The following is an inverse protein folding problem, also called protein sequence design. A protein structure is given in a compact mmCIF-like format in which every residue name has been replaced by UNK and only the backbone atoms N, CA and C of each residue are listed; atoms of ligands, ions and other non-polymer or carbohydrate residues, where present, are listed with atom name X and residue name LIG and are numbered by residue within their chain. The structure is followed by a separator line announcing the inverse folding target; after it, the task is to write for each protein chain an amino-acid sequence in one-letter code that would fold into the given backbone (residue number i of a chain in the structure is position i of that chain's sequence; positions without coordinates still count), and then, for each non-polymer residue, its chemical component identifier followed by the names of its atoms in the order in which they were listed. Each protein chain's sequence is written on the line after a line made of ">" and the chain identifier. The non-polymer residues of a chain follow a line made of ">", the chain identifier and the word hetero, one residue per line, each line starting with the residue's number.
data_IF_538461467268
#
_entry.id   IF_538461467268
#
_cell.length_a   1.000
_cell.length_b   1.000
_cell.length_c   1.000
_cell.angle_alpha   90.00
_cell.angle_beta   90.00
_cell.angle_gamma   90.00
#
_symmetry.space_group_name_H-M   'P 1'
#
loop_
_entity.id
_entity.type
_entity.pdbx_description
1 polymer ?
#
# COMPACT_ATOMS: atom_id res chain seq x y z
N UNK A 1 -16.27 -40.93 -58.63
CA UNK A 1 -15.10 -40.77 -58.93
C UNK A 1 -15.09 -39.29 -58.34
N UNK A 2 -16.01 -38.91 -57.38
CA UNK A 2 -16.10 -37.15 -57.38
C UNK A 2 -15.78 -36.85 -55.89
N UNK A 3 -15.65 -37.75 -54.48
CA UNK A 3 -15.72 -37.64 -53.32
C UNK A 3 -14.49 -37.32 -52.57
N UNK A 4 -13.84 -37.37 -53.62
CA UNK A 4 -11.59 -37.18 -53.67
C UNK A 4 -11.64 -35.36 -53.58
N UNK A 5 -12.59 -34.68 -54.79
CA UNK A 5 -11.91 -33.20 -54.71
C UNK A 5 -12.60 -32.66 -53.66
N UNK A 6 -13.66 -32.60 -53.52
CA UNK A 6 -14.56 -32.37 -52.31
C UNK A 6 -14.12 -32.02 -51.39
N UNK A 7 -13.64 -33.19 -50.93
CA UNK A 7 -12.92 -33.24 -49.68
C UNK A 7 -11.30 -32.40 -49.62
N UNK A 8 -10.44 -32.02 -50.77
CA UNK A 8 -9.43 -31.53 -50.94
C UNK A 8 -9.75 -30.12 -50.67
N UNK A 9 -10.80 -29.32 -51.39
CA UNK A 9 -11.49 -28.12 -51.54
C UNK A 9 -11.64 -27.88 -50.08
N UNK A 10 -12.65 -28.76 -48.98
CA UNK A 10 -12.57 -28.44 -47.99
C UNK A 10 -11.92 -28.36 -46.93
N UNK A 11 -10.80 -29.09 -47.25
CA UNK A 11 -9.67 -28.82 -46.63
C UNK A 11 -8.97 -28.11 -46.75
N UNK A 12 -8.57 -27.62 -47.97
CA UNK A 12 -8.03 -25.81 -48.16
C UNK A 12 -9.03 -24.46 -47.90
N UNK A 13 -10.33 -24.43 -47.54
CA UNK A 13 -10.68 -23.66 -47.00
C UNK A 13 -11.05 -23.86 -45.38
N UNK A 14 -10.85 -24.54 -44.53
CA UNK A 14 -10.41 -24.89 -43.51
C UNK A 14 -9.23 -24.48 -43.05
N UNK A 15 -8.23 -24.51 -43.87
CA UNK A 15 -6.94 -24.14 -43.45
C UNK A 15 -6.67 -22.73 -43.64
N UNK A 16 -7.24 -22.17 -44.88
CA UNK A 16 -7.18 -20.67 -44.79
C UNK A 16 -7.71 -19.92 -43.56
N UNK A 17 -9.23 -20.58 -43.48
CA UNK A 17 -9.82 -20.20 -42.38
C UNK A 17 -9.48 -20.18 -41.05
N UNK A 18 -8.73 -21.14 -40.63
CA UNK A 18 -7.39 -21.12 -39.71
C UNK A 18 -6.53 -20.30 -39.44
N UNK A 19 -5.81 -20.08 -40.80
CA UNK A 19 -4.52 -18.78 -40.94
C UNK A 19 -5.41 -17.52 -40.64
N UNK A 20 -6.64 -17.27 -41.33
CA UNK A 20 -6.92 -16.11 -41.10
C UNK A 20 -7.37 -15.84 -39.63
N UNK A 21 -7.80 -16.86 -38.84
CA UNK A 21 -8.38 -16.86 -37.16
C UNK A 21 -6.55 -16.44 -36.46
N UNK A 22 -5.74 -17.79 -36.80
CA UNK A 22 -4.88 -17.43 -36.06
C UNK A 22 -4.11 -15.55 -36.65
N UNK A 23 -4.40 -15.45 -37.34
CA UNK A 23 -3.28 -13.79 -37.78
C UNK A 23 -4.14 -13.33 -37.16
N UNK A 24 -5.69 -13.02 -36.91
CA UNK A 24 -6.43 -12.25 -36.39
C UNK A 24 -6.32 -11.61 -34.36
N UNK A 25 -6.08 -13.56 -34.20
CA UNK A 25 -5.45 -13.45 -32.82
C UNK A 25 -4.19 -13.11 -32.64
N UNK A 26 -3.28 -13.29 -33.29
CA UNK A 26 -2.27 -12.42 -33.21
C UNK A 26 -1.78 -11.23 -33.65
N UNK A 27 -2.83 -10.58 -34.08
CA UNK A 27 -2.73 -9.06 -34.27
C UNK A 27 -3.28 -8.47 -33.13
N UNK A 28 -4.66 -9.16 -32.89
CA UNK A 28 -5.29 -9.08 -31.47
C UNK A 28 -3.87 -8.94 -30.29
N UNK A 29 -3.52 -9.52 -30.19
CA UNK A 29 -2.65 -9.97 -28.75
C UNK A 29 -0.79 -9.10 -29.26
N UNK A 30 -0.80 -8.86 -30.20
CA UNK A 30 0.16 -7.78 -30.31
C UNK A 30 0.06 -6.23 -31.04
N UNK A 31 -0.64 -5.63 -30.83
CA UNK A 31 -1.37 -4.59 -31.02
C UNK A 31 -1.63 -3.82 -30.22
N UNK A 32 -0.86 -2.96 -29.25
CA UNK A 32 -0.83 -2.29 -28.32
C UNK A 32 -2.42 -1.49 -28.17
N UNK A 33 -2.89 -1.57 -27.02
CA UNK A 33 -4.56 -0.36 -27.44
C UNK A 33 -4.26 1.20 -27.95
N UNK A 34 -4.64 1.30 -28.40
CA UNK A 34 -4.50 2.62 -29.05
C UNK A 34 -4.18 3.72 -27.91
N UNK A 35 -3.56 4.21 -27.95
CA UNK A 35 -2.46 5.62 -26.42
C UNK A 35 -4.33 6.50 -26.52
N UNK A 36 -4.72 6.21 -25.13
CA UNK A 36 -5.49 7.67 -25.04
C UNK A 36 -4.94 8.78 -24.10
N UNK A 37 -4.51 9.46 -25.82
CA UNK A 37 -3.96 10.57 -25.06
C UNK A 37 -4.77 11.58 -24.47
N UNK A 38 -6.12 11.84 -24.34
CA UNK A 38 -7.01 12.67 -23.06
C UNK A 38 -6.45 11.87 -21.84
N UNK A 39 -6.86 10.93 -21.49
CA UNK A 39 -6.73 10.12 -19.95
C UNK A 39 -5.25 10.26 -19.46
N UNK A 40 -4.30 9.97 -20.37
CA UNK A 40 -2.78 10.48 -20.26
C UNK A 40 -2.79 11.84 -19.69
N UNK A 41 -2.93 12.75 -20.41
CA UNK A 41 -2.94 14.51 -19.89
C UNK A 41 -3.63 14.51 -18.92
N UNK A 42 -4.81 13.68 -18.69
CA UNK A 42 -5.42 14.31 -17.24
C UNK A 42 -4.64 13.54 -15.98
N UNK A 43 -4.23 12.38 -16.40
CA UNK A 43 -2.89 11.67 -15.51
C UNK A 43 -1.74 12.29 -15.18
N UNK A 44 -1.15 12.56 -15.84
CA UNK A 44 0.08 13.51 -15.91
C UNK A 44 -0.71 14.83 -15.31
N UNK A 45 -1.37 15.32 -15.18
CA UNK A 45 -1.27 16.50 -14.44
C UNK A 45 -1.87 16.46 -12.98
N UNK A 46 -2.77 14.74 -12.39
CA UNK A 46 -2.84 14.47 -11.38
C UNK A 46 -1.44 14.51 -10.35
N UNK A 47 -0.71 13.69 -11.41
CA UNK A 47 0.86 13.41 -10.86
C UNK A 47 1.43 14.65 -10.77
N UNK A 48 1.67 15.66 -11.72
CA UNK A 48 2.31 16.69 -11.38
C UNK A 48 1.55 17.29 -10.08
N UNK A 49 0.15 17.61 -9.77
CA UNK A 49 -0.79 17.87 -8.73
C UNK A 49 0.15 17.71 -7.58
N UNK A 50 -0.07 16.10 -7.70
CA UNK A 50 0.64 15.07 -5.88
C UNK A 50 2.06 15.45 -5.70
N UNK A 51 2.75 15.54 -6.97
CA UNK A 51 4.12 16.05 -6.84
C UNK A 51 4.41 17.25 -6.07
N UNK A 52 3.85 18.59 -6.15
CA UNK A 52 3.34 19.90 -5.92
C UNK A 52 3.15 19.99 -4.43
N UNK A 53 1.93 19.46 -4.30
CA UNK A 53 1.40 19.07 -3.17
C UNK A 53 2.19 18.25 -1.59
N UNK A 54 3.05 16.99 -2.36
CA UNK A 54 4.13 17.03 -1.81
C UNK A 54 5.50 17.88 -1.65
N UNK A 55 5.92 18.53 -2.75
CA UNK A 55 6.79 19.52 -2.32
C UNK A 55 6.66 20.75 -1.08
N UNK A 56 5.52 21.24 -1.27
CA UNK A 56 4.80 21.86 -0.34
C UNK A 56 5.02 21.22 0.77
N UNK A 57 4.14 20.02 1.29
CA UNK A 57 4.14 19.57 2.75
C UNK A 57 5.71 18.83 2.94
N UNK A 58 6.81 19.21 2.22
CA UNK A 58 8.04 18.69 2.78
C UNK A 58 8.25 20.25 2.62
N UNK A 59 8.43 21.46 2.58
CA UNK A 59 8.46 22.34 3.08
C UNK A 59 7.98 23.18 4.51
N UNK A 60 7.10 22.69 4.25
CA UNK A 60 5.88 23.91 5.86
C UNK A 60 6.05 22.63 6.79
N UNK A 61 5.95 23.40 7.89
CA UNK A 61 6.13 22.94 9.31
C UNK A 61 4.70 22.91 9.23
N UNK A 62 3.62 23.08 8.70
CA UNK A 62 2.08 23.04 8.97
C UNK A 62 1.63 22.00 9.89
N UNK A 63 0.38 22.34 10.61
CA UNK A 63 0.11 21.67 11.68
C UNK A 63 -0.39 20.21 11.07
N UNK A 64 0.00 19.32 11.78
CA UNK A 64 -0.63 17.97 10.77
C UNK A 64 -2.05 17.66 11.01
N UNK A 65 -2.37 17.27 10.15
CA UNK A 65 -4.04 16.25 10.03
C UNK A 65 -3.99 15.59 10.88
N UNK A 66 -5.16 15.04 11.23
CA UNK A 66 -5.56 13.97 12.32
C UNK A 66 -5.01 12.60 11.55
N UNK A 67 -4.78 11.53 12.46
CA UNK A 67 -4.09 10.47 11.74
C UNK A 67 -4.73 9.70 10.69
N UNK A 68 -6.16 9.68 11.13
CA UNK A 68 -7.14 9.13 9.88
C UNK A 68 -7.29 9.60 8.37
N UNK A 69 -6.94 11.26 8.69
CA UNK A 69 -6.55 11.87 7.47
C UNK A 69 -5.40 12.16 6.57
N UNK A 70 -4.40 11.89 7.49
CA UNK A 70 -2.80 11.36 6.87
C UNK A 70 -2.67 10.08 6.62
N UNK A 71 -3.32 8.84 6.96
CA UNK A 71 -3.41 7.70 6.09
C UNK A 71 -4.46 7.51 5.00
N UNK A 72 -5.46 8.37 5.22
CA UNK A 72 -6.25 8.52 3.46
C UNK A 72 -4.88 9.15 2.59
N UNK A 73 -4.24 10.34 3.36
CA UNK A 73 -3.43 10.62 2.52
C UNK A 73 -2.25 10.13 1.73
N UNK A 74 -1.83 9.36 2.46
CA UNK A 74 -0.88 8.36 1.78
C UNK A 74 -1.27 6.97 1.03
N UNK A 75 -2.81 6.71 1.32
CA UNK A 75 -3.25 5.59 0.84
C UNK A 75 -3.54 6.19 -0.77
N UNK A 76 -4.40 7.55 -0.41
CA UNK A 76 -4.95 7.89 -2.10
C UNK A 76 -3.12 8.46 -3.39
N UNK A 77 -2.38 8.59 -2.12
CA UNK A 77 -0.90 8.75 -3.17
C UNK A 77 -0.27 6.45 -3.60
N UNK A 78 -0.62 6.00 -2.89
CA UNK A 78 -0.14 5.63 -3.47
C UNK A 78 -0.97 4.43 -4.31
N UNK A 79 -2.33 4.81 -4.32
CA UNK A 79 -2.95 4.20 -5.54
C UNK A 79 -2.59 5.33 -7.24
N UNK A 80 -2.08 6.43 -6.78
CA UNK A 80 -2.23 7.41 -8.16
C UNK A 80 -0.64 6.30 -8.47
N UNK A 81 0.52 6.39 -7.79
CA UNK A 81 1.27 6.14 -8.26
C UNK A 81 1.35 4.51 -8.96
N UNK A 82 0.29 3.48 -8.00
CA UNK A 82 0.12 1.96 -9.06
C UNK A 82 -0.76 2.31 -9.91
N UNK A 83 -1.04 3.15 -10.28
CA UNK A 83 -2.34 2.99 -11.71
C UNK A 83 -1.20 3.60 -12.51
N UNK A 84 -0.78 5.02 -12.37
CA UNK A 84 0.69 5.56 -13.11
C UNK A 84 1.81 4.62 -13.59
N UNK A 85 2.11 3.78 -12.89
CA UNK A 85 3.41 2.75 -12.78
C UNK A 85 2.81 1.79 -14.10
N UNK A 86 1.76 1.01 -13.96
CA UNK A 86 1.09 0.82 -14.73
C UNK A 86 0.50 0.52 -16.17
N UNK A 87 0.87 2.52 -16.02
CA UNK A 87 0.46 2.70 -17.51
C UNK A 87 1.56 2.23 -18.82
N UNK A 88 1.12 2.46 -19.64
CA UNK A 88 1.79 2.27 -21.35
C UNK A 88 2.51 3.27 -21.68
N UNK A 89 2.02 4.19 -21.35
CA UNK A 89 2.43 5.56 -21.33
C UNK A 89 3.86 6.31 -21.00
N UNK A 90 4.95 6.14 -21.44
CA UNK A 90 6.42 6.56 -21.32
C UNK A 90 6.67 7.60 -20.44
N UNK A 91 5.60 9.06 -20.97
CA UNK A 91 5.80 9.96 -19.78
C UNK A 91 5.15 9.91 -18.39
N UNK A 92 4.03 9.29 -18.17
CA UNK A 92 2.96 8.93 -16.90
C UNK A 92 3.75 8.19 -16.70
N UNK A 93 4.90 6.82 -17.04
CA UNK A 93 5.47 6.06 -16.32
C UNK A 93 7.02 6.74 -15.33
N UNK A 94 7.57 7.49 -16.54
CA UNK A 94 8.79 8.32 -16.13
C UNK A 94 7.99 9.46 -14.66
N UNK A 95 7.25 9.80 -14.82
CA UNK A 95 6.74 10.89 -13.84
C UNK A 95 6.17 10.02 -12.87
N UNK A 96 5.74 8.72 -12.75
CA UNK A 96 5.52 7.74 -11.79
C UNK A 96 6.49 7.66 -10.48
N UNK A 97 7.60 7.39 -11.35
CA UNK A 97 9.28 7.16 -10.92
C UNK A 97 9.59 7.98 -9.46
N UNK A 98 9.16 9.91 -10.31
CA UNK A 98 9.19 10.70 -9.29
C UNK A 98 8.25 11.30 -8.36
N UNK A 99 7.34 10.42 -8.36
CA UNK A 99 6.00 10.73 -7.11
C UNK A 99 6.41 9.58 -6.79
N UNK A 100 6.49 8.32 -6.87
CA UNK A 100 7.30 7.49 -6.14
C UNK A 100 8.38 8.04 -4.74
N UNK A 101 9.66 8.67 -5.35
CA UNK A 101 10.72 9.15 -4.85
C UNK A 101 10.36 9.86 -3.74
N UNK A 102 9.21 10.83 -4.03
CA UNK A 102 8.28 11.86 -3.37
C UNK A 102 7.88 11.38 -2.08
N UNK A 103 6.48 10.51 -2.66
CA UNK A 103 5.85 9.60 -1.19
C UNK A 103 6.88 8.84 -0.46
N UNK A 104 7.93 8.17 -0.80
CA UNK A 104 8.67 7.46 0.03
C UNK A 104 9.58 8.50 0.70
N UNK A 105 9.99 9.71 0.84
CA UNK A 105 10.32 10.50 1.32
C UNK A 105 9.43 11.34 2.53
N UNK A 106 8.13 11.37 1.72
CA UNK A 106 7.01 12.07 2.93
C UNK A 106 6.85 10.71 3.90
N UNK A 107 6.70 9.58 3.55
CA UNK A 107 6.12 8.29 4.38
C UNK A 107 7.40 8.13 5.86
N UNK A 108 9.09 8.29 5.09
CA UNK A 108 10.15 7.81 6.18
C UNK A 108 9.65 9.10 7.43
N UNK A 109 9.33 10.48 7.12
CA UNK A 109 9.23 11.44 7.92
C UNK A 109 7.83 10.90 8.71
N UNK A 110 6.94 10.88 8.57
CA UNK A 110 5.42 10.98 8.71
C UNK A 110 5.08 9.74 9.66
N UNK A 111 5.17 8.53 9.12
CA UNK A 111 5.09 7.19 9.95
C UNK A 111 5.64 7.30 11.38
N UNK A 112 7.09 7.53 11.56
CA UNK A 112 7.56 7.54 12.29
C UNK A 112 6.50 8.28 13.83
N UNK A 113 5.99 9.78 13.18
CA UNK A 113 5.62 10.63 13.76
C UNK A 113 3.94 9.97 14.04
N UNK A 114 3.22 9.91 13.24
CA UNK A 114 1.98 9.19 12.95
C UNK A 114 1.82 7.65 14.40
N UNK A 115 2.59 6.85 14.32
CA UNK A 115 3.21 6.08 15.35
C UNK A 115 2.68 6.54 16.34
N UNK A 116 4.01 7.64 17.21
CA UNK A 116 3.79 8.27 18.09
C UNK A 116 2.67 9.27 18.17
N UNK A 117 2.17 9.86 17.73
CA UNK A 117 0.74 10.86 18.44
C UNK A 117 -0.25 9.36 18.48
N UNK A 118 -0.54 8.19 17.71
CA UNK A 118 -1.19 6.95 18.05
C UNK A 118 -1.03 6.99 19.28
N UNK A 119 0.20 6.36 19.36
CA UNK A 119 0.45 6.06 21.11
C UNK A 119 0.07 7.34 22.37
N UNK A 120 0.48 8.67 21.78
CA UNK A 120 0.21 9.65 22.73
C UNK A 120 -1.41 9.89 22.80
N UNK A 121 -2.20 9.51 21.79
CA UNK A 121 -3.48 9.82 21.79
C UNK A 121 -4.51 9.00 22.42
N UNK A 122 -3.58 7.77 23.01
CA UNK A 122 -4.58 6.72 23.45
C UNK A 122 -4.14 7.07 25.25
N UNK A 123 -3.07 7.45 25.20
CA UNK A 123 -2.48 7.64 26.76
C UNK A 123 -3.53 7.75 28.09
N UNK A 124 -4.07 8.61 28.02
CA UNK A 124 -5.21 9.13 28.98
C UNK A 124 -6.27 7.78 29.39
N UNK A 125 -6.93 7.61 27.64
CA UNK A 125 -7.92 6.53 27.67
C UNK A 125 -7.49 4.93 28.54
N UNK A 126 -5.97 4.70 28.17
CA UNK A 126 -5.87 3.29 28.60
C UNK A 126 -5.02 3.62 29.93
N UNK A 127 -4.84 4.64 30.40
CA UNK A 127 -4.43 4.96 32.10
C UNK A 127 -5.84 4.62 32.65
N UNK A 128 -6.87 4.85 32.16
CA UNK A 128 -7.82 4.71 33.02
C UNK A 128 -8.44 2.93 33.29
N UNK A 129 -8.01 2.32 32.06
CA UNK A 129 -7.74 0.70 32.31
C UNK A 129 -6.46 0.58 33.36
N UNK A 130 -5.98 1.29 33.39
CA UNK A 130 -4.37 0.97 34.13
C UNK A 130 -3.10 0.08 33.45
N UNK A 131 -3.11 0.49 31.75
CA UNK A 131 -2.66 0.33 30.79
C UNK A 131 -1.94 1.40 30.64
N UNK A 132 -0.54 1.20 30.54
CA UNK A 132 0.55 2.24 29.85
C UNK A 132 0.87 1.73 28.29
N UNK A 133 0.87 2.81 27.61
CA UNK A 133 0.98 3.06 26.13
C UNK A 133 2.63 3.82 26.00
N UNK A 134 3.54 2.99 25.00
CA UNK A 134 4.27 3.51 24.36
C UNK A 134 4.99 3.02 23.06
N UNK A 135 5.75 3.91 22.22
CA UNK A 135 6.41 3.51 21.40
C UNK A 135 8.09 3.84 21.85
N UNK A 136 8.92 2.53 20.84
CA UNK A 136 10.21 2.48 20.79
C UNK A 136 10.23 2.13 19.28
N UNK A 137 11.95 1.54 19.45
CA UNK A 137 12.79 1.80 18.49
C UNK A 137 13.48 2.98 17.63
N UNK A 138 14.32 3.10 16.14
CA UNK A 138 14.68 4.56 16.19
C UNK A 138 13.66 4.88 15.17
N UNK A 139 12.71 4.55 14.65
CA UNK A 139 11.53 4.75 13.72
C UNK A 139 9.90 4.76 14.65
N UNK A 140 10.20 4.19 16.14
CA UNK A 140 8.90 4.22 16.79
C UNK A 140 8.17 2.93 16.22
N UNK A 141 8.86 1.89 15.93
CA UNK A 141 8.22 0.69 14.87
C UNK A 141 7.69 0.05 16.07
N UNK A 142 7.91 -0.03 17.44
CA UNK A 142 7.62 -1.41 18.52
C UNK A 142 6.39 -0.54 19.31
N UNK A 143 5.32 -1.07 19.37
CA UNK A 143 4.43 -0.31 19.88
C UNK A 143 4.01 -1.22 21.47
N UNK A 144 4.29 -0.37 22.66
CA UNK A 144 4.12 -1.62 23.86
C UNK A 144 3.14 -1.43 24.69
N UNK A 145 2.29 -1.93 25.34
CA UNK A 145 1.05 -2.16 26.44
C UNK A 145 2.22 -2.57 27.36
N UNK A 146 1.57 -2.12 28.53
CA UNK A 146 2.22 -2.73 30.44
C UNK A 146 1.00 -2.35 30.58
N UNK A 147 0.43 -3.47 31.54
CA UNK A 147 -0.53 -3.62 32.38
C UNK A 147 -1.07 -5.20 33.08
N UNK A 148 -1.86 -5.62 34.08
CA UNK A 148 -1.94 -6.02 34.72
C UNK A 148 -3.07 -7.29 33.61
N UNK A 149 -3.71 -6.54 33.34
CA UNK A 149 -4.23 -7.71 32.18
C UNK A 149 -3.55 -8.31 31.12
N UNK A 150 -2.53 -8.30 30.83
CA UNK A 150 -1.12 -8.69 29.84
C UNK A 150 -0.54 -10.02 30.44
N UNK A 151 -1.12 -10.54 31.78
CA UNK A 151 -0.60 -11.65 32.63
C UNK A 151 -0.59 -13.10 31.40
N UNK A 152 0.38 -14.23 31.52
CA UNK A 152 0.38 -15.03 30.89
C UNK A 152 -0.74 -15.72 30.38
N UNK A 153 -2.02 -15.72 31.30
CA UNK A 153 -3.26 -16.66 31.24
C UNK A 153 -4.01 -15.51 30.31
N UNK A 154 -3.81 -14.50 30.31
CA UNK A 154 -4.22 -12.71 30.06
C UNK A 154 -5.13 -13.08 28.52
N UNK A 155 -5.90 -12.09 28.13
CA UNK A 155 -6.98 -11.90 27.00
C UNK A 155 -6.07 -11.19 25.93
N UNK A 156 -4.60 -11.53 25.95
CA UNK A 156 -3.75 -10.99 24.67
C UNK A 156 -3.89 -10.78 23.32
N UNK A 157 -4.54 -12.16 22.79
CA UNK A 157 -4.86 -12.51 21.14
C UNK A 157 -6.05 -11.89 20.89
N UNK A 158 -7.00 -11.52 21.73
CA UNK A 158 -8.28 -10.55 21.84
C UNK A 158 -8.02 -9.04 21.46
N UNK A 159 -7.10 -8.41 22.24
CA UNK A 159 -6.81 -6.82 22.35
C UNK A 159 -5.37 -6.69 21.09
N UNK A 160 -5.50 -8.00 20.88
CA UNK A 160 -4.48 -7.72 19.58
C UNK A 160 -5.33 -7.92 18.10
N UNK A 161 -6.09 -8.49 17.97
CA UNK A 161 -7.32 -8.33 16.91
C UNK A 161 -7.88 -7.33 17.09
N UNK A 162 -8.46 -6.76 18.12
CA UNK A 162 -8.71 -5.27 18.11
C UNK A 162 -8.11 -4.50 17.81
N UNK A 163 -6.67 -4.28 17.70
CA UNK A 163 -6.23 -3.08 17.13
C UNK A 163 -4.74 -3.41 15.89
N UNK A 164 -5.41 -4.97 15.38
CA UNK A 164 -4.65 -5.82 14.26
C UNK A 164 -4.71 -5.04 12.78
N UNK A 165 -5.29 -4.13 12.67
CA UNK A 165 -5.41 -3.18 10.96
C UNK A 165 -5.06 -1.75 11.28
N UNK A 166 -4.85 -0.78 12.90
CA UNK A 166 -4.36 0.21 12.83
C UNK A 166 -2.73 0.26 12.79
N UNK A 167 -2.58 -0.96 13.90
CA UNK A 167 -1.35 -0.83 13.63
C UNK A 167 -0.20 -1.49 12.54
N UNK A 168 -0.92 -2.11 11.45
CA UNK A 168 -0.84 -2.73 10.20
C UNK A 168 -0.40 -1.19 9.51
N UNK A 169 -1.82 -0.49 9.31
CA UNK A 169 -1.69 0.72 8.80
C UNK A 169 -0.81 2.16 9.22
N UNK A 170 -0.61 1.76 10.23
CA UNK A 170 0.61 2.76 10.80
C UNK A 170 2.02 2.05 10.49
N UNK A 171 2.16 0.77 10.15
CA UNK A 171 3.41 -0.03 9.73
C UNK A 171 4.10 -0.16 10.90
N UNK A 172 3.28 -0.25 11.95
CA UNK A 172 4.51 -1.09 13.71
C UNK A 172 5.12 -2.64 12.51
N UNK A 173 6.16 -2.68 13.38
CA UNK A 173 6.71 -4.06 12.86
C UNK A 173 6.34 -4.95 14.50
N UNK A 174 6.61 -4.11 15.50
CA UNK A 174 6.06 -5.42 16.47
C UNK A 174 5.29 -4.18 17.67
N UNK A 175 4.41 -5.42 18.20
CA UNK A 175 3.64 -5.38 19.21
C UNK A 175 3.97 -5.90 20.41
N UNK A 176 4.20 -5.44 21.73
CA UNK A 176 4.60 -5.95 22.69
C UNK A 176 3.60 -5.87 23.86
N UNK A 177 3.03 -6.95 24.75
CA UNK A 177 2.18 -7.09 25.51
C UNK A 177 3.28 -7.18 27.35
N UNK A 178 2.95 -6.54 27.92
CA UNK A 178 4.35 -6.64 28.92
C UNK A 178 3.16 -7.02 30.51
N UNK A 179 3.14 -7.87 31.37
CA UNK A 179 3.02 -7.44 32.87
C UNK A 179 3.89 -6.92 33.14
N UNK A 180 3.04 -5.64 34.09
CA UNK A 180 4.33 -4.93 35.29
C UNK A 180 4.81 -5.73 36.12
N UNK A 181 6.56 -5.15 36.44
CA UNK A 181 7.07 -6.50 37.17
C UNK A 181 7.73 -7.66 37.36
N UNK A 182 7.75 -8.17 36.01
CA UNK A 182 7.84 -9.17 35.43
C UNK A 182 8.46 -8.93 33.78
N UNK A 183 9.84 -8.36 33.88
CA UNK A 183 10.46 -7.97 32.23
C UNK A 183 10.59 -9.40 31.39
N UNK A 184 10.68 -11.05 31.73
CA UNK A 184 10.35 -11.94 31.13
C UNK A 184 9.35 -12.66 30.71
N UNK A 185 8.26 -12.01 30.95
CA UNK A 185 6.94 -12.04 30.85
C UNK A 185 6.16 -11.28 29.68
N UNK A 186 6.70 -11.59 28.53
CA UNK A 186 6.54 -9.78 27.65
C UNK A 186 5.94 -11.51 26.67
N UNK A 187 5.12 -10.44 25.95
CA UNK A 187 4.38 -11.43 24.53
C UNK A 187 4.40 -10.63 23.28
N UNK A 188 5.03 -11.28 22.52
CA UNK A 188 5.85 -9.99 21.55
C UNK A 188 4.92 -10.51 20.12
N UNK A 189 4.61 -10.11 19.08
CA UNK A 189 4.08 -10.03 18.24
C UNK A 189 4.26 -9.35 17.13
N UNK A 190 5.14 -10.02 16.20
CA UNK A 190 5.47 -9.59 14.76
C UNK A 190 4.21 -8.97 13.88
N UNK A 191 4.59 -7.89 13.85
CA UNK A 191 3.16 -7.76 12.52
C UNK A 191 3.64 -7.33 11.00
N UNK A 192 3.36 -8.13 9.95
CA UNK A 192 3.60 -7.77 8.82
C UNK A 192 2.97 -6.94 8.02
N UNK A 193 3.67 -5.72 8.03
CA UNK A 193 3.61 -4.68 7.40
C UNK A 193 4.13 -4.03 6.62
N UNK A 194 4.00 -3.05 5.66
CA UNK A 194 5.32 -2.61 4.65
C UNK A 194 5.89 -1.69 5.61
N UNK A 195 6.99 -1.42 4.62
CA UNK A 195 8.58 -0.94 5.59
C UNK A 195 7.96 0.65 4.81
N UNK A 196 8.61 1.89 5.70
CA UNK A 196 8.14 3.34 5.62
C UNK A 196 9.15 3.34 3.90
N UNK A 197 9.49 2.32 3.57
CA UNK A 197 10.18 2.61 2.06
C UNK A 197 9.58 1.96 1.16
N UNK A 198 8.26 1.98 1.61
CA UNK A 198 7.39 1.03 0.78
C UNK A 198 6.07 1.57 0.18
N UNK A 199 5.99 1.51 -1.06
CA UNK A 199 4.02 1.70 -1.59
C UNK A 199 3.59 0.63 -1.89
#
# INVERSE_FOLDING_TARGET
>A
METSKFRKIFRYCVYILLIAATTVIVKHFTTPEPIDTASNKDLTLFIEKAISEIDQKLKSNETRPDIATALSWHQSHAVLYNNARRNSDKVVKEQSEVLKKKILKVQAQDFPKLRKEYADSKKEILAGEHITINTSGSAEETLRFTGALFEPSGNKKKFMRDIDEIVKDLRFKRVVFQWPGKDTDSSDYEINSKDDDEI
#
